data_IF_192651525478
#
_entry.id   IF_192651525478
#
_cell.length_a   1.000
_cell.length_b   1.000
_cell.length_c   1.000
_cell.angle_alpha   90.00
_cell.angle_beta   90.00
_cell.angle_gamma   90.00
#
_symmetry.space_group_name_H-M   'P 1'
#
loop_
_entity.id
_entity.type
_entity.pdbx_description
1 polymer ?
#
# COMPACT_ATOMS: atom_id res chain seq x y z
N UNK A 1 13.17 6.49 -1.06
CA UNK A 1 13.39 6.15 0.10
C UNK A 1 13.20 4.67 0.33
N UNK A 2 12.01 3.96 0.08
CA UNK A 2 11.74 2.54 -0.01
C UNK A 2 12.84 1.55 -1.20
N UNK A 3 13.50 2.16 -1.94
CA UNK A 3 13.87 1.93 -3.45
C UNK A 3 15.12 1.85 -3.05
N UNK A 4 16.35 2.16 -1.78
CA UNK A 4 17.54 2.31 -1.25
C UNK A 4 17.37 1.95 -0.35
N UNK A 5 16.64 1.33 0.25
CA UNK A 5 17.13 0.48 1.62
C UNK A 5 16.90 -0.84 1.91
N UNK A 6 18.00 -1.89 2.71
CA UNK A 6 17.33 -3.03 2.94
C UNK A 6 15.98 -3.67 3.12
N UNK A 7 15.47 -5.03 2.71
CA UNK A 7 14.43 -5.82 2.91
C UNK A 7 13.54 -5.52 3.84
N UNK A 8 14.83 -5.70 5.38
CA UNK A 8 14.36 -5.55 6.97
C UNK A 8 13.83 -4.20 7.08
N UNK A 9 14.57 -3.08 6.86
CA UNK A 9 14.14 -1.83 7.11
C UNK A 9 12.68 -1.63 6.21
N UNK A 10 12.52 -1.71 5.04
CA UNK A 10 11.33 -1.92 3.68
C UNK A 10 10.30 -2.57 4.70
N UNK A 11 10.40 -3.50 5.45
CA UNK A 11 9.51 -4.37 5.97
C UNK A 11 8.77 -3.63 7.19
N UNK A 12 9.92 -3.58 8.06
CA UNK A 12 9.82 -2.22 9.62
C UNK A 12 9.15 -0.92 9.11
N UNK A 13 9.55 -0.45 8.03
CA UNK A 13 8.72 0.73 7.35
C UNK A 13 7.44 0.47 6.76
N UNK A 14 7.22 -0.41 6.12
CA UNK A 14 5.65 -1.10 5.79
C UNK A 14 4.91 -1.44 7.07
N UNK A 15 5.22 -2.16 8.32
CA UNK A 15 4.30 -2.95 9.35
C UNK A 15 3.75 -1.19 10.05
N UNK A 16 4.19 0.18 9.68
CA UNK A 16 3.77 1.45 10.50
C UNK A 16 2.66 2.04 9.65
N UNK A 17 2.09 1.10 8.68
CA UNK A 17 1.22 1.42 7.82
C UNK A 17 0.28 0.45 8.19
N UNK A 18 0.72 -0.65 8.94
CA UNK A 18 -0.89 -1.44 9.83
C UNK A 18 -2.00 -0.24 10.48
N UNK A 19 -3.08 -0.53 9.95
CA UNK A 19 -4.52 -0.28 10.73
C UNK A 19 -4.56 1.49 9.56
N UNK A 20 -3.53 1.59 8.78
CA UNK A 20 -3.73 3.72 8.09
C UNK A 20 -3.52 2.94 6.76
N UNK A 21 -3.40 2.12 6.23
CA UNK A 21 -3.53 1.46 4.86
C UNK A 21 -5.12 2.39 4.03
N UNK A 22 -6.26 2.09 4.60
CA UNK A 22 -7.27 2.87 3.76
C UNK A 22 -6.98 4.38 3.75
N UNK A 23 -6.58 4.93 5.01
CA UNK A 23 -5.97 6.41 4.47
C UNK A 23 -4.75 6.44 3.70
N UNK A 24 -4.32 6.17 3.54
CA UNK A 24 -2.92 6.17 2.54
C UNK A 24 -2.96 6.34 1.21
N UNK A 25 -4.21 4.68 0.80
CA UNK A 25 -4.99 4.95 -0.27
C UNK A 25 -5.12 5.98 -0.78
N UNK A 26 -6.17 6.75 0.11
CA UNK A 26 -7.13 7.71 -0.17
C UNK A 26 -6.40 9.33 -0.30
N UNK A 27 -5.11 8.96 -0.23
CA UNK A 27 -4.46 10.28 0.36
C UNK A 27 -3.81 10.59 -1.19
N UNK A 28 -3.47 12.08 -1.56
CA UNK A 28 -2.58 12.48 -2.83
C UNK A 28 -0.71 12.08 -2.40
N UNK A 29 -0.82 11.78 -1.38
CA UNK A 29 0.63 11.43 -1.64
C UNK A 29 0.95 9.78 -0.90
N UNK A 30 -0.07 9.39 0.03
CA UNK A 30 0.28 8.06 0.44
C UNK A 30 -0.61 6.58 -0.62
N UNK A 31 -1.28 7.18 -1.48
CA UNK A 31 -1.44 6.44 -2.60
C UNK A 31 0.02 5.62 -3.59
N UNK A 32 1.03 6.27 -3.31
CA UNK A 32 2.48 6.48 -3.98
C UNK A 32 3.49 5.24 -3.24
N UNK A 33 2.82 5.92 -2.19
CA UNK A 33 3.76 5.02 -0.78
C UNK A 33 3.10 3.52 -1.12
N UNK A 34 1.93 3.27 -1.03
CA UNK A 34 1.41 2.31 -1.15
C UNK A 34 1.80 1.46 -2.18
N UNK A 35 1.47 1.73 -3.57
CA UNK A 35 2.05 1.46 -5.16
C UNK A 35 3.43 0.93 -4.89
N UNK A 36 4.21 1.49 -4.32
CA UNK A 36 5.76 1.71 -4.66
C UNK A 36 5.91 -0.22 -3.19
N UNK A 37 5.52 -0.21 -2.42
CA UNK A 37 5.26 -1.53 -1.46
C UNK A 37 4.98 -2.51 -2.10
N UNK A 38 3.62 -2.57 -2.88
CA UNK A 38 3.57 -3.47 -3.78
C UNK A 38 3.98 -3.93 -4.77
N UNK A 39 4.68 -3.00 -5.38
CA UNK A 39 6.04 -3.04 -6.77
C UNK A 39 7.17 -3.55 -5.95
N UNK A 40 7.44 -2.96 -4.89
CA UNK A 40 9.04 -3.90 -4.07
C UNK A 40 9.17 -4.51 -2.97
N UNK A 41 7.92 -4.55 -2.40
CA UNK A 41 8.11 -5.80 -1.26
C UNK A 41 7.50 -6.92 -1.61
N UNK A 42 8.01 -8.13 -1.00
CA UNK A 42 7.11 -9.29 -1.15
C UNK A 42 5.84 -9.48 -0.56
N UNK A 43 5.31 -10.07 -1.41
CA UNK A 43 3.93 -10.30 -0.78
C UNK A 43 3.62 -10.57 0.72
N UNK A 44 4.02 -11.53 1.01
CA UNK A 44 4.69 -12.20 2.73
C UNK A 44 4.52 -11.09 3.69
N UNK A 45 5.05 -9.92 3.21
CA UNK A 45 5.33 -8.85 4.33
C UNK A 45 4.33 -7.53 4.35
N UNK A 46 4.08 -7.57 2.79
CA UNK A 46 2.72 -6.58 2.64
C UNK A 46 1.18 -7.44 2.88
N UNK A 47 0.87 -8.82 3.06
CA UNK A 47 -0.64 -8.81 2.96
C UNK A 47 -1.53 -8.22 3.99
N UNK A 48 -1.14 -7.72 4.89
CA UNK A 48 -2.38 -7.03 5.29
C UNK A 48 -2.66 -5.78 4.76
N UNK A 49 -2.05 -5.24 3.58
CA UNK A 49 -2.14 -4.18 2.41
C UNK A 49 -3.61 -4.71 1.49
N UNK A 50 -2.68 -5.99 0.91
CA UNK A 50 -3.83 -6.27 -0.01
C UNK A 50 -5.08 -7.05 0.81
N UNK A 51 -4.87 -7.38 1.97
CA UNK A 51 -6.27 -7.73 2.66
C UNK A 51 -7.27 -6.98 3.19
N UNK A 52 -6.73 -5.64 2.79
CA UNK A 52 -7.49 -3.98 3.39
C UNK A 52 -8.72 -3.77 2.24
N UNK A 53 -7.94 -4.47 0.77
CA UNK A 53 -8.85 -4.07 -0.47
C UNK A 53 -9.86 -4.94 -0.83
N UNK A 54 -10.09 -6.21 -0.09
CA UNK A 54 -10.74 -7.27 -0.41
C UNK A 54 -12.07 -6.59 -0.53
N UNK A 55 -12.65 -5.93 0.32
CA UNK A 55 -14.00 -5.27 0.90
C UNK A 55 -14.23 -4.45 -0.11
N UNK A 56 -13.14 -3.28 -0.75
CA UNK A 56 -13.15 -2.17 -1.00
C UNK A 56 -12.85 -1.95 -2.82
N UNK A 57 -12.87 -3.22 -3.39
CA UNK A 57 -12.19 -3.05 -4.80
C UNK A 57 -12.71 -2.19 -5.49
N UNK A 58 -14.21 -2.66 -5.63
CA UNK A 58 -15.48 -1.31 -6.34
C UNK A 58 -15.07 -0.17 -5.97
N UNK A 59 -15.09 0.48 -4.59
CA UNK A 59 -15.43 1.45 -4.25
C UNK A 59 -14.02 1.81 -4.46
N UNK A 60 -12.48 1.59 -4.44
CA UNK A 60 -11.47 2.32 -4.64
C UNK A 60 -11.18 2.34 -6.02
N UNK A 61 -11.40 1.21 -6.95
CA UNK A 61 -11.44 1.08 -8.48
C UNK A 61 -12.23 2.54 -9.21
N UNK A 62 -13.21 3.17 -8.19
CA UNK A 62 -13.85 4.64 -8.65
C UNK A 62 -13.09 6.08 -7.80
N UNK A 63 -12.50 5.36 -6.84
CA UNK A 63 -11.86 6.88 -6.20
C UNK A 63 -10.46 7.56 -6.88
N UNK A 64 -10.76 8.50 -7.07
CA UNK A 64 -9.11 9.22 -8.11
C UNK A 64 -8.19 9.09 -7.90
N UNK A 65 -7.52 8.43 -6.43
CA UNK A 65 -6.26 8.22 -5.96
C UNK A 65 -6.22 6.39 -5.66
N UNK A 66 -7.30 5.76 -5.75
CA UNK A 66 -7.54 4.32 -5.14
C UNK A 66 -7.37 3.38 -6.34
N UNK A 67 -8.22 3.97 -7.71
CA UNK A 67 -7.50 3.24 -8.60
C UNK A 67 -6.31 2.76 -9.26
N UNK A 68 -5.51 3.88 -9.05
CA UNK A 68 -4.29 3.57 -8.92
C UNK A 68 -3.32 2.92 -8.52
N UNK A 69 -3.66 1.95 -7.24
CA UNK A 69 -3.27 1.50 -6.41
C UNK A 69 -4.27 -0.26 -6.73
N UNK A 70 -5.17 -0.16 -7.31
CA UNK A 70 -5.79 -1.45 -7.66
C UNK A 70 -5.73 -2.15 -9.21
N UNK A 71 -5.06 -0.76 -9.54
CA UNK A 71 -4.22 -1.20 -11.41
C UNK A 71 -3.08 -1.82 -10.85
#
# INVERSE_FOLDING_TARGET
AIEVVDLDQQTKMVSELDGHVMRCVRDQNGNHVIQKCIECIPQDAIQFIISSFYDQVVTLSTHPYGCRVIQ
#
